data_IF_403674578799
#
_entry.id   IF_403674578799
#
_cell.length_a   1.000
_cell.length_b   1.000
_cell.length_c   1.000
_cell.angle_alpha   90.00
_cell.angle_beta   90.00
_cell.angle_gamma   90.00
#
_symmetry.space_group_name_H-M   'P 1'
#
loop_
_entity.id
_entity.type
_entity.pdbx_description
1 polymer ?
#
# COMPACT_ATOMS: atom_id res chain seq x y z
N UNK A 1 23.71 -7.94 5.46
CA UNK A 1 22.53 -6.61 6.00
C UNK A 1 22.15 -6.00 4.34
N UNK A 2 20.91 -6.51 5.02
CA UNK A 2 19.89 -5.91 3.29
C UNK A 2 19.94 -4.56 2.98
N UNK A 3 20.42 -3.92 1.69
CA UNK A 3 21.29 -2.45 1.94
C UNK A 3 19.61 -1.79 1.07
N UNK A 4 19.76 -0.52 1.17
CA UNK A 4 18.94 0.51 1.08
C UNK A 4 18.08 0.29 -0.24
N UNK A 5 19.35 -0.48 -1.25
CA UNK A 5 18.63 -0.53 -2.91
C UNK A 5 17.68 -1.58 -2.66
N UNK A 6 17.91 -2.84 -1.65
CA UNK A 6 16.69 -3.67 -1.29
C UNK A 6 15.85 -3.21 -1.16
N UNK A 7 15.38 -2.31 -0.31
CA UNK A 7 14.06 -2.09 0.23
C UNK A 7 13.60 -1.66 -0.53
N UNK A 8 14.12 -0.42 -1.20
CA UNK A 8 13.22 0.70 -2.10
C UNK A 8 12.51 -0.36 -3.10
N UNK A 9 13.27 -2.00 -3.49
CA UNK A 9 12.47 -2.50 -4.53
C UNK A 9 11.50 -3.36 -4.30
N UNK A 10 11.69 -3.52 -2.66
CA UNK A 10 10.69 -4.53 -2.06
C UNK A 10 8.98 -3.76 -1.01
N UNK A 11 9.50 -2.58 -0.80
CA UNK A 11 8.62 -1.54 -0.43
C UNK A 11 7.94 -0.73 -1.12
N UNK A 12 6.75 -0.09 -1.21
CA UNK A 12 5.81 1.35 -1.24
C UNK A 12 6.61 2.47 -0.52
N UNK A 13 7.73 3.04 -0.60
CA UNK A 13 7.77 4.38 0.16
C UNK A 13 7.31 5.83 -0.65
N UNK A 14 6.24 6.47 -0.21
CA UNK A 14 5.55 7.01 -0.24
C UNK A 14 4.96 7.92 0.13
N UNK A 15 4.54 9.50 -0.03
CA UNK A 15 3.99 10.00 1.12
C UNK A 15 2.29 10.45 0.00
N UNK A 16 1.95 9.68 -1.14
CA UNK A 16 0.77 9.85 -1.68
C UNK A 16 0.17 8.09 -1.51
N UNK A 17 -0.89 8.84 -1.46
CA UNK A 17 -2.17 7.86 -1.31
C UNK A 17 -2.41 6.97 -2.72
N UNK A 18 -2.33 7.59 -3.70
CA UNK A 18 -2.19 7.23 -5.61
C UNK A 18 -0.82 6.18 -5.58
N UNK A 19 0.01 6.34 -4.95
CA UNK A 19 1.48 5.68 -5.52
C UNK A 19 1.02 4.22 -4.65
N UNK A 20 0.47 4.42 -3.65
CA UNK A 20 0.00 2.55 -2.56
C UNK A 20 -1.40 2.23 -3.69
N UNK A 21 -2.05 2.76 -3.65
CA UNK A 21 -2.97 2.61 -4.47
C UNK A 21 -2.50 1.63 -6.03
N UNK A 22 -1.59 2.17 -6.67
CA UNK A 22 -1.03 1.91 -8.27
C UNK A 22 0.03 0.45 -7.87
N UNK A 23 0.81 0.72 -6.79
CA UNK A 23 1.34 -0.80 -5.87
C UNK A 23 0.67 -1.40 -5.80
N UNK A 24 -0.52 -1.67 -5.73
CA UNK A 24 -1.70 -2.83 -4.93
C UNK A 24 -2.14 -3.36 -5.69
N UNK A 25 -2.57 -2.43 -6.74
CA UNK A 25 -3.92 -2.27 -8.01
C UNK A 25 -2.64 -3.62 -8.74
N UNK A 26 -1.10 -3.38 -8.72
CA UNK A 26 -0.61 -4.54 -9.66
C UNK A 26 -0.97 -6.12 -9.11
N UNK A 27 -1.08 -6.00 -7.75
CA UNK A 27 -1.23 -7.46 -7.01
C UNK A 27 -2.73 -7.83 -7.47
N UNK A 28 -3.68 -7.19 -7.14
CA UNK A 28 -4.99 -7.26 -7.21
C UNK A 28 -5.36 -7.92 -9.58
N UNK A 29 -4.55 -6.76 -9.93
CA UNK A 29 -4.40 -7.73 -11.31
C UNK A 29 -4.03 -8.34 -11.97
N UNK A 30 -3.27 -9.52 -10.78
CA UNK A 30 -2.29 -10.86 -10.12
C UNK A 30 -3.59 -11.85 -10.02
N UNK A 31 -4.71 -11.19 -9.47
CA UNK A 31 -5.28 -12.27 -9.01
C UNK A 31 -5.17 -12.53 -7.35
N UNK A 32 -4.49 -11.82 -6.57
CA UNK A 32 -4.56 -11.89 -5.14
C UNK A 32 -5.71 -10.89 -4.60
N UNK A 33 -6.41 -11.49 -3.72
CA UNK A 33 -7.45 -10.70 -3.31
C UNK A 33 -7.26 -11.05 -1.07
N UNK A 34 -6.57 -11.61 -0.92
CA UNK A 34 -6.22 -11.04 0.60
C UNK A 34 -5.10 -10.19 0.66
N UNK A 35 -5.12 -9.30 1.49
CA UNK A 35 -3.99 -8.31 1.26
C UNK A 35 -3.40 -7.60 2.96
N UNK A 36 -2.04 -7.98 3.39
CA UNK A 36 -1.63 -7.48 4.68
C UNK A 36 -1.06 -6.27 4.22
N UNK A 37 -1.46 -5.55 5.09
CA UNK A 37 -0.19 -3.83 4.76
C UNK A 37 0.60 -3.61 6.39
N UNK A 38 1.79 -3.34 5.80
CA UNK A 38 2.53 -3.14 6.87
C UNK A 38 3.23 -1.82 6.84
N UNK A 39 3.51 -0.88 7.44
CA UNK A 39 4.00 0.10 7.94
C UNK A 39 5.12 0.98 8.81
N UNK A 40 6.12 1.07 8.43
CA UNK A 40 7.47 1.18 9.23
C UNK A 40 7.19 2.51 9.89
N UNK A 41 6.35 3.14 9.45
CA UNK A 41 6.22 4.49 9.83
C UNK A 41 5.85 4.17 11.39
N UNK A 42 6.70 5.64 12.49
CA UNK A 42 6.62 5.79 13.77
C UNK A 42 5.16 5.53 13.97
N UNK A 43 4.32 6.41 13.26
CA UNK A 43 3.06 6.93 13.83
C UNK A 43 2.00 6.16 12.95
N UNK A 44 1.70 4.70 13.74
CA UNK A 44 1.08 3.70 13.52
C UNK A 44 -1.03 4.37 12.92
N UNK A 45 -0.55 5.20 13.90
CA UNK A 45 -2.58 5.44 14.13
C UNK A 45 -2.75 6.66 13.34
N UNK A 46 -1.67 7.45 12.50
CA UNK A 46 -1.70 8.56 11.26
C UNK A 46 -1.69 7.61 10.02
N UNK A 47 -0.56 6.26 10.33
CA UNK A 47 -0.92 5.52 8.96
C UNK A 47 -2.28 4.46 8.70
N UNK A 48 -2.90 4.40 10.17
CA UNK A 48 -4.22 3.75 9.94
C UNK A 48 -5.42 4.32 9.30
N UNK A 49 -4.98 5.49 10.49
CA UNK A 49 -6.48 6.61 9.88
C UNK A 49 -6.07 6.87 7.92
N UNK A 50 -5.14 7.95 7.94
CA UNK A 50 -5.51 7.83 6.43
C UNK A 50 -5.13 6.62 5.74
N UNK A 51 -4.44 5.46 5.43
CA UNK A 51 -5.03 4.16 4.63
C UNK A 51 -6.20 3.79 4.66
N UNK A 52 -7.20 3.72 5.77
CA UNK A 52 -8.37 3.55 5.74
C UNK A 52 -9.15 4.79 5.00
N UNK A 53 -8.52 6.21 5.15
CA UNK A 53 -9.87 7.33 4.60
C UNK A 53 -9.26 6.90 2.73
N UNK A 54 -7.87 6.98 2.68
CA UNK A 54 -7.38 7.46 1.49
C UNK A 54 -7.32 6.68 0.09
N UNK A 55 -6.76 5.71 0.96
CA UNK A 55 -6.03 4.04 0.09
C UNK A 55 -7.58 3.22 -0.10
N UNK A 56 -8.02 2.27 0.72
CA UNK A 56 -8.70 1.40 0.98
C UNK A 56 -10.57 1.85 0.14
N UNK A 57 -10.89 2.92 0.59
CA UNK A 57 -12.01 2.96 -0.15
C UNK A 57 -12.03 2.73 -1.99
N UNK A 58 -10.64 3.37 -2.19
CA UNK A 58 -10.33 3.18 -3.65
C UNK A 58 -10.13 1.88 -3.97
N UNK A 59 -9.01 1.18 -3.54
CA UNK A 59 -8.80 -0.26 -3.70
C UNK A 59 -10.47 -0.56 -4.26
N UNK A 60 -10.94 -0.93 -3.12
CA UNK A 60 -12.78 -1.74 -3.13
C UNK A 60 -13.43 -1.25 -3.95
N UNK A 61 -13.37 0.10 -4.76
CA UNK A 61 -13.64 0.46 -5.68
C UNK A 61 -13.71 0.18 -7.00
N UNK A 62 -12.34 -0.24 -7.09
CA UNK A 62 -11.61 -0.72 -8.58
C UNK A 62 -11.90 -2.39 -8.58
N UNK A 63 -11.43 -3.10 -7.50
CA UNK A 63 -11.44 -4.45 -7.58
C UNK A 63 -12.91 -4.71 -7.18
N UNK A 64 -14.37 -3.75 -7.20
CA UNK A 64 -15.40 -4.48 -7.33
C UNK A 64 -16.25 -4.05 -9.12
N UNK A 65 -15.53 -3.96 -9.80
CA UNK A 65 -15.65 -3.93 -11.18
C UNK A 65 -15.07 -4.90 -11.94
#
# INVERSE_FOLDING_TARGET
VVGADTIKKAACVSDKAEDHIKFVMQYIDLGFDHFFFHSAHPDQRAFIEGYGRDVLPQLRRRSGQ
#
